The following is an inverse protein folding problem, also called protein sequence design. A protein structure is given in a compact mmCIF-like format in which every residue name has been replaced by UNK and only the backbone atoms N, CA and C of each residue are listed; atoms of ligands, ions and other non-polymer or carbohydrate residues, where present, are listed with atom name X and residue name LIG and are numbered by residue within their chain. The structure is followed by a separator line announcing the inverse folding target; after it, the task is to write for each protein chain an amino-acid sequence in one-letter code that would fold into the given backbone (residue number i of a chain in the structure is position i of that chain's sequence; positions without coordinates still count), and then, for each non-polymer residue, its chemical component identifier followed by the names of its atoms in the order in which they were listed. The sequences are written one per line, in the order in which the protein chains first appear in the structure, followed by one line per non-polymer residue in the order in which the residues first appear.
data_IF_336043169278
#
_entry.id   IF_336043169278
#
_cell.length_a   1.000
_cell.length_b   1.000
_cell.length_c   1.000
_cell.angle_alpha   90.00
_cell.angle_beta   90.00
_cell.angle_gamma   90.00
#
_symmetry.space_group_name_H-M   'P 1'
#
loop_
_entity.id
_entity.type
_entity.pdbx_description
1 polymer ?
#
# COMPACT_ATOMS: atom_id res chain seq x y z
N UNK A 1 32.92 -16.61 39.51
CA UNK A 1 32.41 -15.54 39.60
C UNK A 1 31.62 -15.36 41.24
N UNK A 2 32.69 -14.10 41.65
CA UNK A 2 32.44 -13.84 43.42
C UNK A 2 30.90 -13.31 43.39
N UNK A 3 30.03 -13.98 44.07
CA UNK A 3 28.69 -13.69 44.45
C UNK A 3 28.98 -12.76 45.52
N UNK A 4 28.33 -11.65 45.41
CA UNK A 4 28.22 -10.07 46.38
C UNK A 4 26.69 -10.92 46.83
N UNK A 5 27.33 -10.92 48.09
CA UNK A 5 26.26 -10.69 48.87
C UNK A 5 25.52 -9.13 49.87
N UNK A 6 24.56 -9.28 49.82
CA UNK A 6 24.06 -7.50 50.01
C UNK A 6 23.40 -8.18 50.92
N UNK A 7 24.30 -7.15 52.44
CA UNK A 7 23.27 -7.09 53.61
C UNK A 7 23.06 -5.52 53.49
N UNK A 8 21.32 -5.84 53.75
CA UNK A 8 20.43 -4.71 53.91
C UNK A 8 19.50 -4.77 55.43
N UNK A 9 20.26 -3.89 56.26
CA UNK A 9 19.97 -3.71 57.50
C UNK A 9 18.96 -2.28 57.49
N UNK A 10 18.20 -2.05 57.31
CA UNK A 10 17.49 -0.93 57.17
C UNK A 10 15.65 -1.36 57.90
N UNK A 11 14.97 0.27 58.66
CA UNK A 11 13.45 -0.50 58.95
C UNK A 11 12.98 -0.51 58.29
N UNK A 12 11.70 -1.73 58.28
CA UNK A 12 11.00 -1.53 57.55
C UNK A 12 9.65 -0.67 57.70
N UNK A 13 9.33 -0.05 56.74
CA UNK A 13 8.58 1.15 56.84
C UNK A 13 7.01 0.98 56.05
N UNK A 14 5.73 1.38 56.75
CA UNK A 14 5.12 1.72 55.56
C UNK A 14 5.06 3.07 55.12
N UNK A 15 4.46 2.92 53.65
CA UNK A 15 4.49 4.30 52.85
C UNK A 15 4.42 5.59 53.57
N UNK A 16 3.09 5.99 54.37
CA UNK A 16 2.93 6.43 55.42
C UNK A 16 3.44 7.39 56.20
N UNK A 17 4.57 6.01 57.34
CA UNK A 17 5.76 6.36 57.82
C UNK A 17 6.95 6.75 57.25
N UNK A 18 7.40 6.73 55.81
CA UNK A 18 8.36 6.71 55.29
C UNK A 18 8.00 8.15 54.38
N UNK A 19 6.95 8.24 53.78
CA UNK A 19 6.35 9.71 53.41
C UNK A 19 6.54 11.19 54.93
N UNK A 20 6.27 10.45 55.84
CA UNK A 20 6.01 11.42 57.43
C UNK A 20 7.58 11.55 57.82
N UNK A 21 8.28 10.57 57.55
CA UNK A 21 9.64 10.84 58.19
C UNK A 21 10.48 11.35 56.81
N UNK A 22 10.22 11.29 55.39
CA UNK A 22 10.69 12.20 54.56
C UNK A 22 10.09 13.73 54.29
N UNK A 23 9.13 13.76 54.92
CA UNK A 23 8.10 15.36 54.43
C UNK A 23 7.48 15.27 53.56
N UNK A 24 7.22 14.14 52.77
CA UNK A 24 6.74 14.11 51.35
C UNK A 24 5.25 14.37 51.67
N UNK A 25 5.28 15.59 50.98
CA UNK A 25 3.63 15.81 50.62
C UNK A 25 3.34 15.74 49.25
N UNK A 26 2.09 15.04 48.83
CA UNK A 26 1.69 14.00 47.81
C UNK A 26 1.51 15.44 46.63
N UNK A 27 1.88 15.61 45.59
CA UNK A 27 1.21 16.88 45.07
C UNK A 27 -0.21 16.70 44.54
N UNK A 28 -1.23 17.78 44.84
CA UNK A 28 -2.66 17.49 44.65
C UNK A 28 -2.38 18.07 42.83
N UNK A 29 -3.12 16.50 42.64
CA UNK A 29 -3.85 16.32 41.24
C UNK A 29 -4.70 17.46 40.60
N UNK A 30 -4.44 18.80 40.43
CA UNK A 30 -5.40 19.62 40.42
C UNK A 30 -5.30 19.59 38.47
N UNK A 31 -6.22 19.49 38.06
CA UNK A 31 -6.52 19.79 36.83
C UNK A 31 -6.09 20.90 36.17
N UNK A 32 -6.19 22.07 36.39
CA UNK A 32 -5.99 23.26 36.36
C UNK A 32 -4.22 23.62 36.27
N UNK A 33 -3.26 22.89 36.59
CA UNK A 33 -1.94 22.91 36.84
C UNK A 33 -1.39 22.08 35.35
N UNK A 34 -2.21 20.95 35.19
CA UNK A 34 -2.14 20.40 34.05
C UNK A 34 -2.22 21.00 32.66
N UNK A 35 -3.33 22.40 32.80
CA UNK A 35 -3.90 22.85 31.58
C UNK A 35 -2.95 24.14 31.61
N UNK A 36 -2.41 24.91 32.68
CA UNK A 36 -1.97 25.67 33.04
C UNK A 36 0.04 25.32 32.01
N UNK A 37 0.13 24.12 32.90
CA UNK A 37 1.31 23.46 32.04
C UNK A 37 1.37 23.19 30.93
N UNK A 38 0.67 23.36 29.97
CA UNK A 38 0.50 22.90 28.37
C UNK A 38 0.22 24.14 28.00
N UNK A 39 -0.74 25.05 27.96
CA UNK A 39 -0.59 26.31 27.56
C UNK A 39 0.12 27.50 27.82
N UNK A 40 1.09 27.42 28.63
CA UNK A 40 2.12 28.28 29.07
C UNK A 40 3.42 27.90 28.32
N UNK A 41 3.67 26.54 27.45
CA UNK A 41 4.49 25.85 27.12
C UNK A 41 4.23 25.74 25.81
N UNK A 42 3.11 26.54 25.30
CA UNK A 42 2.96 26.37 23.39
C UNK A 42 3.62 27.08 23.36
N UNK A 43 4.95 26.80 22.48
CA UNK A 43 5.52 26.81 21.81
C UNK A 43 5.51 26.70 20.47
N UNK A 44 4.11 28.06 19.29
CA UNK A 44 3.77 27.63 18.40
C UNK A 44 4.65 27.54 17.13
N UNK A 45 5.87 27.41 17.31
CA UNK A 45 7.44 27.41 16.75
C UNK A 45 8.04 25.40 16.42
N UNK A 46 7.75 25.37 17.76
CA UNK A 46 8.34 23.79 18.14
C UNK A 46 7.39 22.64 17.77
N UNK A 47 5.67 23.09 17.99
CA UNK A 47 4.43 22.80 17.80
C UNK A 47 4.45 22.82 16.16
N UNK A 48 4.80 23.45 15.37
CA UNK A 48 4.47 23.12 13.78
C UNK A 48 5.83 22.50 13.37
N UNK A 49 7.42 22.24 14.39
CA UNK A 49 8.03 21.17 13.58
C UNK A 49 7.78 19.76 13.39
N UNK A 50 6.59 19.63 14.92
CA UNK A 50 6.30 18.65 14.94
C UNK A 50 4.98 17.67 14.02
N UNK A 51 4.46 18.77 13.69
CA UNK A 51 3.54 18.55 12.21
C UNK A 51 4.11 18.66 11.03
N UNK A 52 5.23 19.43 10.97
CA UNK A 52 6.10 19.62 9.57
C UNK A 52 7.39 19.26 9.89
N UNK A 53 7.88 17.86 9.61
CA UNK A 53 9.67 17.40 10.08
C UNK A 53 10.33 18.03 9.21
N UNK A 54 9.83 19.11 7.53
CA UNK A 54 10.58 18.75 6.61
C UNK A 54 10.86 20.19 6.58
N UNK A 55 10.62 21.10 7.95
CA UNK A 55 11.32 22.18 8.40
C UNK A 55 12.53 22.40 8.90
N UNK A 56 12.81 20.85 9.34
CA UNK A 56 14.12 20.85 10.43
C UNK A 56 14.92 20.32 9.82
N UNK A 57 14.95 19.45 8.67
CA UNK A 57 16.12 19.36 7.44
C UNK A 57 16.33 20.12 6.36
N UNK A 58 15.54 20.31 6.30
CA UNK A 58 15.67 21.82 4.58
C UNK A 58 16.68 22.84 5.24
N UNK A 59 16.85 23.16 6.24
CA UNK A 59 18.17 24.29 6.40
C UNK A 59 18.98 23.60 6.76
N UNK A 60 19.01 22.36 6.52
CA UNK A 60 20.81 21.39 7.02
C UNK A 60 20.85 20.94 5.30
N UNK A 61 20.56 21.00 4.39
CA UNK A 61 20.28 20.33 3.12
C UNK A 61 22.05 20.77 2.43
N UNK A 62 22.43 19.92 2.44
CA UNK A 62 23.17 20.29 1.33
C UNK A 62 23.10 20.05 -0.43
N UNK A 63 23.75 21.19 -0.73
CA UNK A 63 23.67 21.01 -2.57
C UNK A 63 24.38 19.49 -3.24
N UNK A 64 24.87 18.88 -2.47
CA UNK A 64 25.82 18.04 -3.35
C UNK A 64 24.87 16.84 -3.24
N UNK A 65 23.79 16.92 -2.41
CA UNK A 65 22.89 15.71 -2.52
C UNK A 65 21.46 15.95 -3.68
N UNK A 66 21.75 17.06 -3.55
CA UNK A 66 20.66 17.29 -5.06
C UNK A 66 20.78 16.63 -5.96
N UNK A 67 21.92 16.22 -6.74
CA UNK A 67 21.86 14.94 -7.69
C UNK A 67 21.62 14.02 -7.70
N UNK A 68 22.00 13.15 -6.88
CA UNK A 68 21.33 11.78 -6.33
C UNK A 68 19.97 11.87 -5.84
N UNK A 69 19.63 12.78 -5.31
CA UNK A 69 17.75 12.77 -4.60
C UNK A 69 16.89 12.70 -6.08
N UNK A 70 17.47 13.89 -7.02
CA UNK A 70 16.30 13.84 -8.28
C UNK A 70 16.14 12.69 -9.07
N UNK A 71 18.05 11.97 -9.15
CA UNK A 71 17.88 11.20 -9.63
C UNK A 71 17.42 9.55 -9.38
N UNK A 72 17.15 9.63 -7.75
CA UNK A 72 16.25 8.32 -6.97
C UNK A 72 14.89 8.60 -7.33
N UNK A 73 14.60 10.17 -7.18
CA UNK A 73 13.56 10.46 -7.23
C UNK A 73 13.00 10.31 -8.57
N UNK A 74 13.47 9.88 -9.77
CA UNK A 74 12.80 10.01 -10.97
C UNK A 74 13.36 8.37 -11.26
N UNK A 75 14.23 7.36 -10.85
CA UNK A 75 13.83 6.17 -10.59
C UNK A 75 12.66 5.58 -9.89
N UNK A 76 13.29 6.09 -8.28
CA UNK A 76 11.61 5.62 -7.92
C UNK A 76 10.43 6.14 -8.92
N UNK A 77 9.77 7.35 -9.59
CA UNK A 77 8.71 7.73 -10.42
C UNK A 77 8.57 6.32 -11.04
N UNK A 78 9.85 6.24 -12.38
CA UNK A 78 9.68 5.65 -13.29
C UNK A 78 9.23 3.92 -12.57
N UNK A 79 9.95 3.19 -11.55
CA UNK A 79 9.79 2.42 -11.12
C UNK A 79 8.07 2.46 -10.83
N UNK A 80 7.43 3.57 -10.04
CA UNK A 80 6.22 3.32 -9.66
C UNK A 80 4.66 3.29 -11.27
N UNK A 81 5.37 3.36 -12.07
CA UNK A 81 4.32 3.59 -13.45
C UNK A 81 3.63 2.30 -13.64
N UNK A 82 4.38 1.32 -13.80
CA UNK A 82 3.73 -0.11 -13.68
C UNK A 82 3.72 -0.70 -12.33
N UNK A 83 3.56 0.00 -11.11
CA UNK A 83 3.27 -0.33 -9.77
C UNK A 83 2.37 0.39 -9.45
N UNK A 84 1.70 1.52 -10.02
CA UNK A 84 1.30 2.75 -9.27
C UNK A 84 -0.85 2.29 -9.09
N UNK A 85 -0.75 1.04 -9.54
CA UNK A 85 -1.67 0.34 -8.94
C UNK A 85 -1.55 -0.15 -7.56
N UNK A 86 -2.05 0.20 -6.41
CA UNK A 86 -1.94 -0.49 -4.91
C UNK A 86 -3.00 -1.85 -4.96
N UNK A 87 -2.58 -2.74 -5.93
CA UNK A 87 -3.46 -3.54 -5.82
C UNK A 87 -4.40 -4.20 -5.09
N UNK A 88 -4.18 -4.53 -4.00
CA UNK A 88 -5.16 -4.66 -2.67
C UNK A 88 -6.33 -3.40 -2.97
N UNK A 89 -6.03 -2.35 -2.79
CA UNK A 89 -6.98 -0.83 -3.07
C UNK A 89 -8.11 -0.77 -4.21
N UNK A 90 -7.03 -1.16 -5.16
CA UNK A 90 -7.41 -1.31 -6.60
C UNK A 90 -8.71 -2.42 -7.18
N UNK A 91 -8.88 -3.71 -5.66
CA UNK A 91 -9.48 -4.64 -5.72
C UNK A 91 -10.74 -4.78 -5.19
N UNK A 92 -10.32 -3.76 -3.99
CA UNK A 92 -11.29 -3.46 -2.65
C UNK A 92 -12.22 -2.50 -3.69
N UNK A 93 -12.03 -1.26 -4.16
CA UNK A 93 -12.67 -0.24 -4.83
C UNK A 93 -13.40 -0.87 -5.48
N UNK A 94 -13.06 -1.75 -6.89
CA UNK A 94 -13.35 -2.63 -8.17
C UNK A 94 -14.68 -3.65 -7.46
N UNK A 95 -14.31 -4.11 -6.62
CA UNK A 95 -15.49 -4.92 -6.06
C UNK A 95 -16.75 -4.29 -5.76
N UNK A 96 -16.54 -2.99 -5.15
CA UNK A 96 -17.68 -1.95 -4.60
C UNK A 96 -18.58 -1.73 -5.91
N UNK A 97 -17.64 -1.38 -7.05
CA UNK A 97 -17.91 -0.67 -7.95
C UNK A 97 -19.23 -2.07 -8.92
N UNK A 98 -18.42 -2.94 -8.79
CA UNK A 98 -19.32 -4.22 -9.51
C UNK A 98 -20.07 -4.91 -8.65
N UNK A 99 -20.27 -4.45 -7.15
CA UNK A 99 -21.65 -5.00 -6.70
C UNK A 99 -22.44 -3.70 -6.55
N UNK A 100 -22.34 -2.31 -7.04
CA UNK A 100 -23.38 -1.82 -6.90
C UNK A 100 -23.70 -0.76 -8.38
N UNK A 101 -23.14 -1.34 -9.16
CA UNK A 101 -23.18 -1.66 -10.69
C UNK A 101 -23.67 -2.13 -11.51
N UNK A 102 -25.14 -2.64 -11.61
CA UNK A 102 -25.31 -3.99 -12.58
C UNK A 102 -24.41 -3.62 -14.20
N UNK A 103 -24.26 -4.52 -15.03
CA UNK A 103 -23.31 -4.81 -15.84
C UNK A 103 -23.90 -4.23 -16.62
N UNK A 104 -25.26 -4.11 -17.01
CA UNK A 104 -26.45 -3.33 -18.01
C UNK A 104 -25.88 -1.76 -18.27
N UNK A 105 -26.14 -1.76 -17.24
CA UNK A 105 -26.14 0.26 -17.26
C UNK A 105 -24.77 0.55 -17.83
N UNK A 106 -23.10 -0.26 -17.59
CA UNK A 106 -22.14 0.15 -18.31
C UNK A 106 -22.10 0.06 -19.70
N UNK A 107 -22.70 -1.51 -19.90
CA UNK A 107 -22.64 -1.53 -21.63
C UNK A 107 -23.95 -0.42 -22.76
N UNK A 108 -24.83 0.34 -21.94
CA UNK A 108 -25.48 1.63 -22.21
C UNK A 108 -24.67 2.66 -22.37
N UNK A 109 -23.97 2.76 -21.49
CA UNK A 109 -22.92 3.88 -21.85
C UNK A 109 -22.24 4.28 -22.94
N UNK A 110 -22.75 5.67 -23.92
CA UNK A 110 -21.95 5.69 -25.00
C UNK A 110 -20.30 6.21 -24.68
N UNK A 111 -19.33 5.88 -25.98
CA UNK A 111 -17.89 6.07 -25.33
C UNK A 111 -17.82 7.76 -25.09
N UNK A 112 -18.89 8.45 -26.11
CA UNK A 112 -19.03 10.22 -25.61
C UNK A 112 -19.20 10.84 -24.60
N UNK A 113 -19.56 9.60 -23.38
CA UNK A 113 -20.43 10.42 -22.46
C UNK A 113 -19.00 11.05 -21.65
N UNK A 114 -19.06 12.10 -21.03
CA UNK A 114 -17.94 12.60 -20.41
C UNK A 114 -17.81 12.13 -19.09
N UNK A 115 -16.19 11.64 -18.52
CA UNK A 115 -16.02 11.00 -17.42
C UNK A 115 -16.71 11.20 -16.32
N UNK A 116 -17.11 12.82 -15.97
CA UNK A 116 -17.73 13.06 -14.88
C UNK A 116 -19.16 12.41 -14.09
N UNK A 117 -19.46 12.22 -15.72
CA UNK A 117 -21.50 11.34 -15.76
C UNK A 117 -21.39 9.76 -16.06
N UNK A 118 -19.96 9.13 -15.84
CA UNK A 118 -19.53 7.82 -15.94
C UNK A 118 -20.12 7.37 -14.79
N UNK A 119 -21.03 6.57 -14.16
CA UNK A 119 -21.59 6.15 -12.69
C UNK A 119 -20.45 5.22 -12.56
N UNK A 120 -19.51 4.58 -12.32
CA UNK A 120 -18.51 4.04 -12.12
C UNK A 120 -17.39 4.75 -11.53
N UNK A 121 -16.67 6.04 -12.45
CA UNK A 121 -16.27 6.79 -11.94
C UNK A 121 -16.24 7.90 -11.03
N UNK A 122 -18.00 7.94 -10.82
CA UNK A 122 -18.75 9.32 -9.67
C UNK A 122 -18.43 8.45 -8.48
N UNK A 123 -18.56 6.61 -8.65
CA UNK A 123 -18.75 6.06 -7.09
C UNK A 123 -17.52 6.15 -6.53
N UNK A 124 -16.28 5.85 -7.58
CA UNK A 124 -15.02 5.95 -7.16
C UNK A 124 -14.55 6.73 -6.35
N UNK A 125 -14.31 8.02 -6.98
CA UNK A 125 -14.16 9.49 -6.44
C UNK A 125 -14.84 9.44 -5.19
N UNK A 126 -16.57 9.52 -5.28
CA UNK A 126 -17.14 9.37 -3.77
C UNK A 126 -16.62 8.65 -2.46
N UNK A 127 -16.26 7.59 -2.95
CA UNK A 127 -15.71 5.99 -1.88
C UNK A 127 -14.02 6.68 -1.33
N UNK A 128 -13.29 7.32 -2.56
CA UNK A 128 -12.55 7.57 -2.21
C UNK A 128 -11.99 8.85 -1.20
N UNK A 129 -13.27 9.93 -1.59
CA UNK A 129 -13.54 11.21 -0.79
C UNK A 129 -13.67 10.75 0.26
N UNK A 130 -15.04 10.11 0.74
CA UNK A 130 -15.47 9.69 2.06
C UNK A 130 -14.14 8.63 2.74
N UNK A 131 -13.57 8.35 2.43
CA UNK A 131 -12.19 7.18 2.70
C UNK A 131 -11.16 7.73 3.34
N UNK A 132 -11.08 9.20 2.61
CA UNK A 132 -10.18 10.74 3.26
C UNK A 132 -10.87 11.39 4.16
N UNK A 133 -12.38 11.40 4.38
CA UNK A 133 -13.04 12.14 5.52
C UNK A 133 -12.93 11.04 6.45
N UNK A 134 -12.89 9.73 6.36
CA UNK A 134 -12.62 8.87 7.45
C UNK A 134 -11.28 8.83 8.04
N UNK A 135 -10.29 8.84 7.45
CA UNK A 135 -8.84 9.05 7.66
C UNK A 135 -8.90 10.11 9.01
N UNK A 136 -9.39 11.11 7.95
CA UNK A 136 -8.79 12.42 8.53
C UNK A 136 -9.90 12.35 9.95
N UNK A 137 -10.59 12.34 10.20
CA UNK A 137 -11.70 11.75 11.72
C UNK A 137 -10.70 10.97 12.52
N UNK A 138 -10.03 9.45 11.54
CA UNK A 138 -9.33 8.78 12.44
C UNK A 138 -7.80 9.81 13.03
N UNK A 139 -7.54 10.58 12.26
CA UNK A 139 -6.14 11.19 12.77
C UNK A 139 -7.17 12.12 13.88
N UNK A 140 -7.76 12.94 13.98
CA UNK A 140 -8.68 13.86 15.07
C UNK A 140 -8.52 12.69 16.53
N UNK A 141 -9.27 11.56 16.22
CA UNK A 141 -9.35 10.66 17.10
C UNK A 141 -8.36 10.18 17.56
N UNK A 142 -7.15 10.35 17.32
CA UNK A 142 -5.72 9.50 17.40
C UNK A 142 -6.04 8.43 17.39
N UNK A 143 -6.53 7.35 16.11
CA UNK A 143 -6.90 5.94 16.51
C UNK A 143 -5.06 5.30 16.07
N UNK A 144 -4.21 5.83 15.28
CA UNK A 144 -3.20 5.66 14.69
C UNK A 144 -2.38 5.13 16.26
N UNK A 145 -2.86 5.55 17.43
CA UNK A 145 -1.88 4.62 18.92
C UNK A 145 -2.57 3.39 18.50
N UNK A 146 -3.24 2.78 18.62
CA UNK A 146 -4.42 1.39 18.19
C UNK A 146 -3.61 1.09 17.27
N UNK A 147 -2.72 1.47 15.74
CA UNK A 147 -2.29 0.96 14.89
C UNK A 147 -0.95 0.52 16.14
N UNK A 148 -0.16 1.37 16.27
CA UNK A 148 0.67 0.83 16.82
C UNK A 148 0.42 -0.07 18.16
N UNK A 149 -0.45 -0.66 19.05
CA UNK A 149 -0.44 -2.08 19.43
C UNK A 149 -0.80 -3.31 18.50
N UNK A 150 -0.99 -2.91 17.17
CA UNK A 150 -1.18 -4.51 16.96
C UNK A 150 0.21 -5.33 16.53
N UNK A 151 0.24 -6.60 16.94
CA UNK A 151 0.97 -7.32 17.33
C UNK A 151 1.87 -7.41 15.67
N UNK A 152 2.86 -7.89 15.87
CA UNK A 152 3.70 -8.35 14.77
C UNK A 152 3.08 -9.05 13.49
N UNK A 153 2.74 -10.53 14.72
CA UNK A 153 2.37 -11.89 13.94
C UNK A 153 0.65 -11.44 13.31
N UNK A 154 -0.25 -10.45 13.89
CA UNK A 154 -1.21 -10.46 13.16
C UNK A 154 -1.00 -8.75 12.12
N UNK A 155 -0.14 -8.50 11.79
CA UNK A 155 0.50 -7.73 10.39
C UNK A 155 1.17 -8.36 9.70
N UNK A 156 1.54 -9.55 10.10
CA UNK A 156 2.05 -10.63 9.12
C UNK A 156 0.74 -11.62 8.79
N UNK A 157 0.62 -11.97 9.17
CA UNK A 157 -0.60 -12.88 9.37
C UNK A 157 -1.45 -12.23 8.23
N UNK A 158 -2.13 -10.81 8.19
CA UNK A 158 -2.91 -9.88 7.42
C UNK A 158 -2.11 -9.45 6.39
N UNK A 159 -0.87 -9.56 6.14
CA UNK A 159 -0.14 -9.02 4.96
C UNK A 159 -0.26 -10.21 3.55
N UNK A 160 0.16 -11.69 4.60
CA UNK A 160 0.00 -12.88 4.04
C UNK A 160 -1.03 -13.14 3.79
N UNK A 161 -2.06 -13.07 3.71
CA UNK A 161 -3.57 -13.25 3.67
C UNK A 161 -3.68 -12.51 2.60
N UNK A 162 -3.53 -11.03 2.68
CA UNK A 162 -3.60 -9.86 1.65
C UNK A 162 -2.79 -10.46 0.49
N UNK A 163 -1.82 -10.74 0.29
CA UNK A 163 -0.81 -11.42 -0.76
C UNK A 163 -1.51 -12.28 -1.10
N UNK A 164 -1.89 -13.62 -0.38
CA UNK A 164 -2.67 -14.66 -1.03
C UNK A 164 -3.84 -14.29 -2.40
N UNK A 165 -4.63 -13.36 -1.35
CA UNK A 165 -5.99 -12.44 -1.84
C UNK A 165 -5.71 -11.75 -3.27
N UNK A 166 -4.67 -11.07 -3.54
CA UNK A 166 -3.84 -10.67 -4.25
C UNK A 166 -3.61 -11.62 -5.73
N UNK A 167 -2.92 -12.40 -5.08
CA UNK A 167 -2.80 -13.66 -6.45
C UNK A 167 -3.60 -14.53 -6.65
N UNK A 168 -4.63 -14.41 -5.78
CA UNK A 168 -5.52 -15.48 -6.55
C UNK A 168 -6.71 -14.79 -7.64
N UNK A 169 -6.56 -13.38 -7.23
CA UNK A 169 -7.47 -12.42 -8.39
C UNK A 169 -6.58 -12.09 -9.30
N UNK A 170 -5.55 -12.54 -9.42
CA UNK A 170 -4.14 -11.93 -10.88
C UNK A 170 -4.22 -13.81 -11.30
N UNK A 171 -4.47 -14.89 -10.91
CA UNK A 171 -4.32 -16.16 -11.85
C UNK A 171 -5.33 -16.30 -13.08
N UNK A 172 -6.92 -15.76 -12.89
CA UNK A 172 -7.54 -16.07 -13.99
C UNK A 172 -6.85 -15.00 -15.08
N UNK A 173 -6.69 -13.78 -15.15
CA UNK A 173 -6.01 -13.00 -15.90
C UNK A 173 -4.79 -13.79 -16.62
N UNK A 174 -3.69 -14.01 -16.11
CA UNK A 174 -2.61 -15.07 -16.42
C UNK A 174 -2.88 -16.15 -16.92
N UNK A 175 -4.41 -16.60 -16.40
CA UNK A 175 -4.82 -17.78 -17.85
C UNK A 175 -5.40 -17.63 -19.06
N UNK A 176 -5.89 -16.13 -18.79
CA UNK A 176 -6.28 -15.10 -19.92
C UNK A 176 -7.84 -16.38 -20.27
N UNK A 177 -8.21 -16.46 -18.94
CA UNK A 177 -10.10 -16.97 -19.14
C UNK A 177 -10.95 -16.26 -18.86
N UNK A 178 -11.78 -16.09 -20.05
CA UNK A 178 -12.78 -15.16 -20.66
C UNK A 178 -14.50 -15.32 -20.26
N UNK A 179 -14.42 -14.63 -19.49
CA UNK A 179 -16.02 -14.81 -18.76
C UNK A 179 -16.45 -15.72 -17.07
N UNK A 180 -15.03 -15.57 -16.18
CA UNK A 180 -15.63 -15.39 -15.30
C UNK A 180 -16.80 -14.54 -14.31
N UNK A 181 -17.54 -14.48 -14.02
CA UNK A 181 -18.87 -13.57 -13.41
C UNK A 181 -18.17 -13.47 -12.06
N UNK A 182 -17.41 -12.55 -11.80
CA UNK A 182 -16.70 -11.69 -10.81
C UNK A 182 -18.18 -11.74 -9.85
N UNK A 183 -17.72 -12.92 -8.51
CA UNK A 183 -18.36 -12.94 -7.68
C UNK A 183 -18.64 -11.80 -5.94
N UNK A 184 -19.52 -11.60 -5.19
CA UNK A 184 -19.05 -10.63 -4.23
C UNK A 184 -19.33 -11.78 -3.34
N UNK A 185 -18.45 -11.48 -1.39
CA UNK A 185 -18.75 -11.90 -0.79
C UNK A 185 -18.07 -12.76 0.47
N UNK A 186 -18.70 -13.17 1.24
CA UNK A 186 -17.66 -14.33 2.13
C UNK A 186 -18.02 -15.27 1.73
N UNK A 187 -16.05 -15.54 1.86
CA UNK A 187 -16.12 -16.92 0.69
C UNK A 187 -15.60 -17.04 -0.40
N UNK A 188 -15.81 -15.61 -1.40
CA UNK A 188 -15.48 -15.08 -2.54
C UNK A 188 -14.06 -15.94 -3.31
N UNK A 189 -12.93 -15.92 -1.87
CA UNK A 189 -12.03 -16.74 -2.86
C UNK A 189 -12.01 -18.41 -2.96
N UNK A 190 -12.50 -18.98 -2.23
CA UNK A 190 -13.04 -20.43 -2.30
C UNK A 190 -14.05 -20.72 -3.75
N UNK A 191 -14.95 -19.50 -4.35
CA UNK A 191 -15.27 -19.81 -5.54
C UNK A 191 -14.59 -19.18 -6.65
N UNK A 192 -14.25 -18.13 -6.24
CA UNK A 192 -12.80 -18.45 -7.45
C UNK A 192 -11.84 -19.24 -7.97
N UNK A 193 -11.80 -19.76 -6.81
CA UNK A 193 -10.88 -21.06 -6.69
C UNK A 193 -11.23 -22.23 -7.75
N UNK A 194 -12.74 -22.44 -6.96
CA UNK A 194 -13.65 -23.53 -7.41
C UNK A 194 -13.87 -22.95 -9.58
N UNK A 195 -14.05 -21.61 -9.49
CA UNK A 195 -14.23 -21.67 -10.72
C UNK A 195 -12.83 -21.60 -11.91
N UNK A 196 -12.02 -21.30 -11.18
CA UNK A 196 -10.98 -21.24 -11.84
C UNK A 196 -9.97 -23.18 -12.77
N UNK A 197 -10.83 -23.79 -11.22
CA UNK A 197 -10.25 -25.17 -11.84
C UNK A 197 -11.33 -25.47 -12.51
N UNK A 198 -12.75 -24.94 -12.49
CA UNK A 198 -13.61 -25.58 -14.02
C UNK A 198 -12.85 -25.03 -15.28
N UNK A 199 -12.93 -24.20 -15.16
CA UNK A 199 -12.56 -23.35 -16.48
C UNK A 199 -10.90 -23.79 -16.94
N UNK A 200 -10.10 -24.66 -15.92
CA UNK A 200 -8.99 -24.62 -16.78
C UNK A 200 -8.54 -25.10 -18.07
N UNK A 201 -9.45 -25.67 -18.43
CA UNK A 201 -9.83 -26.55 -19.98
C UNK A 201 -9.86 -25.10 -21.14
N UNK A 202 -10.41 -23.99 -20.97
CA UNK A 202 -11.00 -22.76 -21.61
C UNK A 202 -9.53 -22.10 -21.72
N UNK A 203 -8.69 -22.13 -21.12
CA UNK A 203 -7.34 -21.28 -20.95
C UNK A 203 -6.81 -20.91 -21.99
N UNK A 204 -6.80 -19.49 -22.60
CA UNK A 204 -6.00 -18.91 -23.72
C UNK A 204 -4.18 -19.42 -23.63
N UNK A 205 -3.92 -20.33 -24.35
CA UNK A 205 -2.65 -20.68 -24.37
C UNK A 205 -1.42 -19.40 -24.64
N UNK A 206 -2.63 -18.45 -25.37
CA UNK A 206 -1.21 -17.90 -26.09
C UNK A 206 -0.89 -16.51 -24.91
N UNK A 207 -2.16 -16.35 -24.36
CA UNK A 207 -1.79 -15.54 -23.08
C UNK A 207 -1.03 -16.04 -21.81
N UNK A 208 -1.11 -17.67 -21.33
CA UNK A 208 -0.66 -18.51 -20.73
C UNK A 208 1.25 -18.25 -20.89
N UNK A 209 1.33 -18.70 -22.55
CA UNK A 209 2.98 -18.40 -22.57
C UNK A 209 3.25 -17.29 -22.43
N UNK A 210 2.67 -16.23 -23.11
CA UNK A 210 3.40 -14.58 -22.76
C UNK A 210 3.58 -14.10 -21.03
N UNK A 211 2.24 -14.72 -20.04
CA UNK A 211 2.49 -14.52 -18.69
C UNK A 211 3.70 -14.79 -18.16
N UNK A 212 3.62 -16.62 -18.86
CA UNK A 212 4.55 -17.25 -17.77
C UNK A 212 6.41 -16.41 -18.52
N UNK A 213 6.74 -15.60 -20.14
CA UNK A 213 7.56 -15.19 -20.44
C UNK A 213 8.33 -14.16 -19.32
N UNK A 214 6.39 -13.26 -19.57
CA UNK A 214 6.98 -12.25 -18.64
C UNK A 214 7.28 -12.22 -17.13
N UNK A 215 6.64 -13.37 -16.29
CA UNK A 215 7.29 -13.70 -15.06
C UNK A 215 8.67 -14.27 -14.94
N UNK A 216 9.08 -15.30 -15.97
CA UNK A 216 10.46 -15.85 -16.30
C UNK A 216 11.59 -14.60 -16.20
N UNK A 217 11.03 -13.34 -17.23
CA UNK A 217 11.62 -12.50 -17.51
C UNK A 217 12.12 -11.54 -16.37
N UNK A 218 10.62 -11.31 -15.43
CA UNK A 218 10.74 -10.70 -14.38
C UNK A 218 11.58 -11.15 -13.09
N UNK A 219 11.96 -12.22 -13.33
CA UNK A 219 12.32 -13.34 -12.05
C UNK A 219 13.95 -13.26 -12.79
N UNK A 220 14.52 -13.28 -13.99
CA UNK A 220 15.69 -12.98 -13.98
C UNK A 220 16.27 -12.23 -13.85
N UNK A 221 15.21 -11.03 -14.58
CA UNK A 221 15.65 -9.44 -14.27
C UNK A 221 16.13 -8.96 -13.21
N UNK A 222 15.58 -9.70 -12.09
CA UNK A 222 15.30 -9.11 -10.32
C UNK A 222 16.65 -10.15 -9.87
N UNK A 223 16.71 -11.00 -9.91
CA UNK A 223 17.64 -12.08 -9.53
C UNK A 223 19.27 -11.91 -10.27
N UNK A 224 19.26 -12.35 -11.52
CA UNK A 224 20.27 -12.10 -12.31
C UNK A 224 20.86 -10.37 -12.75
N UNK A 225 20.14 -9.61 -13.59
CA UNK A 225 20.33 -8.70 -14.01
C UNK A 225 21.00 -7.32 -13.13
N UNK A 226 19.58 -7.29 -11.80
CA UNK A 226 19.65 -6.36 -10.95
C UNK A 226 21.16 -6.26 -10.57
N UNK A 227 21.92 -7.55 -9.73
CA UNK A 227 23.08 -7.32 -9.11
C UNK A 227 24.40 -7.31 -10.14
N UNK A 228 23.94 -7.59 -11.52
CA UNK A 228 25.18 -7.53 -11.78
C UNK A 228 25.39 -6.07 -12.62
N UNK A 229 23.85 -5.31 -13.13
CA UNK A 229 23.86 -4.08 -13.36
C UNK A 229 24.68 -2.99 -12.80
N UNK A 230 24.10 -3.36 -10.98
CA UNK A 230 25.04 -2.78 -9.69
C UNK A 230 26.40 -2.73 -9.95
N UNK A 231 26.90 -3.79 -10.02
CA UNK A 231 28.54 -3.98 -10.28
C UNK A 231 28.93 -2.85 -11.69
N UNK A 232 28.06 -2.76 -12.23
CA UNK A 232 28.63 -2.07 -13.52
C UNK A 232 28.70 -0.94 -13.79
N UNK A 233 27.13 -0.53 -13.74
CA UNK A 233 26.91 0.88 -13.94
C UNK A 233 25.90 1.84 -13.24
N UNK A 234 26.23 2.06 -11.91
CA UNK A 234 25.80 3.33 -11.25
C UNK A 234 24.78 2.16 -10.47
N UNK A 235 25.15 2.76 -8.90
CA UNK A 235 24.21 2.34 -7.90
C UNK A 235 22.73 2.56 -7.53
N UNK A 236 21.94 2.74 -9.51
CA UNK A 236 20.66 3.33 -9.36
C UNK A 236 20.06 1.24 -10.01
N UNK A 237 19.04 1.34 -8.95
CA UNK A 237 17.97 0.17 -9.68
C UNK A 237 17.57 0.12 -10.91
N UNK A 238 17.16 -0.86 -11.72
CA UNK A 238 16.41 -0.27 -13.12
C UNK A 238 15.14 -1.15 -12.89
N UNK A 239 14.87 -0.66 -13.84
CA UNK A 239 12.86 -0.39 -13.87
C UNK A 239 12.59 -1.63 -14.74
N UNK A 240 12.78 -2.45 -14.30
CA UNK A 240 13.01 -3.97 -15.48
C UNK A 240 11.45 -4.58 -15.72
N UNK A 241 10.04 -3.85 -14.40
CA UNK A 241 8.88 -3.94 -14.86
C UNK A 241 8.11 -3.06 -16.15
N UNK A 242 9.45 -1.60 -15.97
CA UNK A 242 8.69 -0.95 -17.17
C UNK A 242 9.08 -1.48 -18.53
N UNK A 243 10.25 -1.72 -18.77
CA UNK A 243 11.19 -2.51 -19.58
C UNK A 243 10.27 -3.56 -20.23
N UNK A 244 9.72 -4.20 -19.11
CA UNK A 244 9.13 -5.78 -19.74
C UNK A 244 7.64 -5.06 -20.24
N UNK A 245 6.85 -4.31 -19.69
CA UNK A 245 5.48 -3.69 -19.97
C UNK A 245 5.87 -2.79 -21.53
N UNK A 246 6.97 -2.36 -21.81
CA UNK A 246 7.14 -1.41 -23.35
C UNK A 246 7.73 -2.65 -23.95
N UNK A 247 8.32 -4.07 -23.61
CA UNK A 247 8.53 -4.94 -24.90
C UNK A 247 7.36 -5.32 -25.45
N UNK A 248 6.63 -5.69 -23.97
CA UNK A 248 5.43 -6.64 -24.63
C UNK A 248 4.27 -5.56 -25.11
N UNK A 249 4.01 -4.48 -24.80
CA UNK A 249 3.12 -3.40 -25.62
C UNK A 249 3.53 -3.90 -26.80
N UNK A 250 4.84 -3.20 -27.47
CA UNK A 250 5.65 -3.61 -28.91
C UNK A 250 5.53 -5.11 -29.24
N UNK A 251 5.53 -5.62 -28.98
CA UNK A 251 5.26 -7.05 -29.33
C UNK A 251 4.03 -7.52 -29.59
N UNK A 252 3.28 -6.74 -28.91
CA UNK A 252 1.32 -6.92 -28.96
C UNK A 252 1.25 -6.65 -30.68
N UNK A 253 1.53 -5.43 -30.73
CA UNK A 253 1.42 -4.27 -31.48
C UNK A 253 2.15 -5.32 -33.33
N UNK A 254 2.92 -5.98 -33.38
CA UNK A 254 3.34 -6.89 -34.32
C UNK A 254 2.89 -7.64 -34.35
N UNK A 255 2.62 -8.66 -33.46
CA UNK A 255 1.50 -9.79 -33.80
C UNK A 255 0.34 -9.41 -33.58
N UNK A 256 -0.59 -8.66 -33.47
CA UNK A 256 -1.99 -8.86 -33.15
C UNK A 256 -2.51 -9.51 -32.74
N UNK A 257 -2.05 -9.88 -31.10
CA UNK A 257 -2.55 -10.77 -30.29
C UNK A 257 -4.32 -10.53 -30.45
N UNK A 258 -4.72 -9.37 -30.51
CA UNK A 258 -6.28 -9.62 -30.14
C UNK A 258 -6.74 -10.31 -31.36
N UNK A 259 -6.03 -9.98 -32.87
CA UNK A 259 -7.25 -10.43 -33.60
C UNK A 259 -6.86 -12.08 -33.95
N UNK A 260 -5.50 -12.02 -33.47
CA UNK A 260 -5.28 -13.54 -33.96
C UNK A 260 -5.19 -14.51 -32.77
N UNK A 261 -5.18 -14.31 -31.58
CA UNK A 261 -5.56 -15.07 -30.25
C UNK A 261 -6.25 -14.75 -29.39
N UNK A 262 -7.54 -13.71 -30.04
CA UNK A 262 -8.77 -13.28 -29.24
C UNK A 262 -8.20 -13.02 -27.99
N UNK A 263 -7.08 -12.06 -27.68
CA UNK A 263 -6.25 -11.96 -26.10
C UNK A 263 -7.21 -10.63 -26.00
N UNK A 264 -7.79 -10.08 -24.56
CA UNK A 264 -7.86 -9.23 -23.84
C UNK A 264 -6.58 -8.39 -23.84
N UNK A 265 -6.87 -7.19 -24.62
CA UNK A 265 -6.05 -5.80 -24.61
C UNK A 265 -6.76 -5.15 -23.92
N UNK A 266 -5.43 -3.97 -23.05
CA UNK A 266 -5.71 -3.07 -22.40
C UNK A 266 -6.36 -2.00 -23.91
N UNK A 267 -7.18 -1.51 -23.79
CA UNK A 267 -7.57 -0.90 -25.10
C UNK A 267 -7.41 0.90 -24.55
N UNK A 268 -7.98 1.49 -25.84
CA UNK A 268 -8.02 2.80 -25.75
C UNK A 268 -7.96 4.10 -24.55
N UNK A 269 -7.05 4.31 -23.64
CA UNK A 269 -6.35 5.11 -22.36
C UNK A 269 -7.17 6.44 -22.83
N UNK A 270 -8.34 6.95 -22.55
CA UNK A 270 -8.94 8.62 -22.30
C UNK A 270 -7.59 9.66 -22.16
N UNK A 271 -6.50 10.07 -23.09
CA UNK A 271 -5.88 11.55 -22.79
C UNK A 271 -6.47 12.80 -22.29
N UNK A 272 -6.26 13.22 -20.93
CA UNK A 272 -6.54 14.10 -20.62
C UNK A 272 -6.33 15.91 -20.79
#
# INVERSE_FOLDING_TARGET
MEEIHFDISRKVYSQEEFDKEYRYERPAKTWRSFLEGHISKFNFWEQSKIWFPFLDWIPKYRANCLIPDILAGFTVAIMNVPQGMFALAALMVGNVVNREIPHETIANLTEDTPLADRPDVQLVVTLTFLVGCVMVVMCLLQIHVFASYLSDSLISGFTTAAGIHVLLSQIPLLLGLTGIKERSGFLKVYYTLYDIFSHISRTNLAVLVLSGICVIALYIGKNYMNPEIKKRLCSLPVPLELITVVITTVLSQFCHFESKYNMVIVDKIETG
#
